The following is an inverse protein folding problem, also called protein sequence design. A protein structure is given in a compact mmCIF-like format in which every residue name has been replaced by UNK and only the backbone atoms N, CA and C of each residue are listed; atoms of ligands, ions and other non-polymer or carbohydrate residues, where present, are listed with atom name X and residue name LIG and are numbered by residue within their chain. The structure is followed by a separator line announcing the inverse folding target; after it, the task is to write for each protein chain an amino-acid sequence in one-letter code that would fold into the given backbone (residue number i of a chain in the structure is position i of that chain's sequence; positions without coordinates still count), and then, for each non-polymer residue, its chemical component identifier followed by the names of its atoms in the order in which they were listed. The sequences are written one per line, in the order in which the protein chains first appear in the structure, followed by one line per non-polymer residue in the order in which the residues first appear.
data_IF_359428606143
#
_entry.id   IF_359428606143
#
_cell.length_a   1.000
_cell.length_b   1.000
_cell.length_c   1.000
_cell.angle_alpha   90.00
_cell.angle_beta   90.00
_cell.angle_gamma   90.00
#
_symmetry.space_group_name_H-M   'P 1'
#
loop_
_entity.id
_entity.type
_entity.pdbx_description
1 polymer ?
#
# COMPACT_ATOMS: atom_id res chain seq x y z
N UNK A 1 12.31 12.80 -5.76
CA UNK A 1 12.22 12.88 -4.21
C UNK A 1 12.17 11.66 -3.13
N UNK A 2 13.27 11.76 -2.61
CA UNK A 2 13.40 10.82 -1.63
C UNK A 2 12.27 10.35 -0.82
N UNK A 3 12.26 9.11 0.08
CA UNK A 3 11.50 8.76 0.77
C UNK A 3 11.36 9.69 2.45
N UNK A 4 12.93 9.88 2.68
CA UNK A 4 12.92 10.19 3.63
C UNK A 4 12.18 11.98 3.77
N UNK A 5 12.67 12.64 2.67
CA UNK A 5 12.28 13.70 1.79
C UNK A 5 10.49 14.02 1.95
N UNK A 6 10.29 13.24 1.76
CA UNK A 6 8.20 13.36 1.85
C UNK A 6 8.01 13.47 3.54
N UNK A 7 8.58 12.68 3.97
CA UNK A 7 8.49 12.63 5.50
C UNK A 7 9.06 14.53 6.45
N UNK A 8 10.43 14.28 5.86
CA UNK A 8 10.91 15.74 5.85
C UNK A 8 9.73 17.02 5.87
N UNK A 9 8.84 17.20 4.86
CA UNK A 9 8.01 17.95 4.12
C UNK A 9 7.08 18.01 5.02
N UNK A 10 6.63 16.88 5.83
CA UNK A 10 5.16 16.48 6.81
C UNK A 10 3.91 15.88 5.64
N UNK A 11 4.36 15.23 4.20
CA UNK A 11 3.15 14.70 3.39
C UNK A 11 3.04 13.50 3.84
N UNK A 12 1.94 13.22 2.66
CA UNK A 12 1.68 11.40 2.64
C UNK A 12 2.23 11.07 1.60
N UNK A 13 2.44 10.05 1.38
CA UNK A 13 2.89 9.04 -0.06
C UNK A 13 1.45 9.36 -0.86
N UNK A 14 1.76 9.47 -2.12
CA UNK A 14 1.22 9.02 -3.47
C UNK A 14 0.24 7.72 -3.18
N UNK A 15 -0.85 8.21 -3.14
CA UNK A 15 -1.88 6.49 -3.01
C UNK A 15 -2.76 6.24 -4.47
N UNK A 16 -2.42 5.35 -4.63
CA UNK A 16 -3.63 5.25 -6.33
C UNK A 16 -3.95 4.20 -6.74
N UNK A 17 -5.29 3.96 -7.13
CA UNK A 17 -6.12 2.52 -7.40
C UNK A 17 -5.31 2.11 -8.46
N UNK A 18 -5.18 0.79 -8.55
CA UNK A 18 -4.28 0.03 -9.93
C UNK A 18 -5.26 -1.14 -10.59
N UNK A 19 -5.56 -1.67 -11.69
CA UNK A 19 -6.63 -2.54 -12.24
C UNK A 19 -5.66 -3.74 -11.74
N UNK A 20 -5.27 -3.80 -10.35
CA UNK A 20 -4.99 -5.62 -10.14
C UNK A 20 -5.71 -5.86 -9.66
N UNK A 21 -6.97 -7.12 -9.42
CA UNK A 21 -7.78 -7.63 -8.57
C UNK A 21 -6.99 -7.58 -7.38
N UNK A 22 -7.84 -7.53 -6.38
CA UNK A 22 -7.32 -7.99 -5.00
C UNK A 22 -8.45 -9.38 -4.73
N UNK A 23 -7.67 -10.47 -4.14
CA UNK A 23 -8.40 -11.77 -3.86
C UNK A 23 -9.48 -11.81 -2.84
N UNK A 24 -10.45 -12.34 -2.70
CA UNK A 24 -11.18 -12.05 -1.37
C UNK A 24 -12.67 -12.80 -1.65
N UNK A 25 -13.71 -12.76 -0.96
CA UNK A 25 -14.84 -13.12 -1.27
C UNK A 25 -16.03 -12.05 -2.22
N UNK A 26 -16.68 -12.46 -2.75
CA UNK A 26 -17.67 -11.49 -3.42
C UNK A 26 -18.22 -10.12 -3.00
N UNK A 27 -18.32 -10.35 -1.95
CA UNK A 27 -18.78 -8.87 -0.85
C UNK A 27 -17.69 -7.94 -0.68
N UNK A 28 -16.21 -7.82 -0.95
CA UNK A 28 -15.68 -7.66 -0.40
C UNK A 28 -14.43 -6.62 -1.59
N UNK A 29 -15.12 -7.02 -2.67
CA UNK A 29 -14.50 -7.03 -4.49
C UNK A 29 -13.95 -5.39 -4.76
N UNK A 30 -12.57 -5.77 -4.34
CA UNK A 30 -11.81 -3.78 -5.16
C UNK A 30 -10.69 -4.23 -5.85
N UNK A 31 -10.18 -3.12 -6.58
CA UNK A 31 -8.25 -3.50 -7.10
C UNK A 31 -8.29 -2.54 -5.93
N UNK A 32 -6.55 -3.13 -5.82
CA UNK A 32 -5.93 -2.84 -5.01
C UNK A 32 -5.04 -1.78 -4.52
N UNK A 33 -5.12 -0.73 -3.99
CA UNK A 33 -4.00 0.72 -4.06
C UNK A 33 -2.56 0.27 -3.09
N UNK A 34 -2.25 0.95 -4.16
CA UNK A 34 -0.48 1.15 -3.96
C UNK A 34 -0.11 2.51 -3.65
N UNK A 35 1.04 2.43 -2.54
CA UNK A 35 1.49 3.35 -2.19
C UNK A 35 3.20 4.09 -3.21
N UNK A 36 3.21 4.97 -3.59
CA UNK A 36 4.10 5.20 -4.35
C UNK A 36 5.02 5.89 -3.98
N UNK A 37 6.57 5.77 -3.90
CA UNK A 37 7.77 5.95 -3.21
C UNK A 37 8.53 6.15 -4.82
N UNK A 38 9.45 7.08 -4.86
CA UNK A 38 10.54 6.93 -6.46
C UNK A 38 12.09 6.76 -5.34
N UNK A 39 12.50 5.83 -6.16
CA UNK A 39 13.79 5.34 -6.02
C UNK A 39 14.81 5.21 -6.93
N UNK A 40 16.14 5.85 -6.11
CA UNK A 40 17.13 5.53 -6.92
C UNK A 40 17.55 4.37 -7.74
N UNK A 41 17.74 4.47 -9.03
CA UNK A 41 18.03 2.87 -9.72
C UNK A 41 18.74 1.47 -8.88
N UNK A 42 19.97 2.22 -8.09
CA UNK A 42 21.02 1.89 -7.94
C UNK A 42 20.59 1.03 -5.83
N UNK A 43 19.80 1.53 -5.38
CA UNK A 43 19.31 1.02 -4.59
C UNK A 43 17.55 0.19 -4.64
N UNK A 44 17.04 -0.05 -5.46
CA UNK A 44 15.74 -0.76 -6.08
C UNK A 44 16.07 -2.24 -5.62
N UNK A 45 17.10 -2.92 -5.93
CA UNK A 45 17.18 -4.32 -5.63
C UNK A 45 17.26 -4.54 -3.98
N UNK A 46 18.06 -3.66 -3.45
CA UNK A 46 18.28 -3.18 -1.95
C UNK A 46 16.91 -3.25 -1.42
N UNK A 47 16.22 -2.15 -1.67
CA UNK A 47 14.37 -2.03 -0.84
C UNK A 47 13.49 -3.31 -1.27
N UNK A 48 14.27 -3.94 -2.17
CA UNK A 48 12.90 -5.49 -2.76
C UNK A 48 13.26 -5.84 -1.86
N UNK A 49 14.68 -6.41 -1.81
CA UNK A 49 14.97 -7.02 -0.61
C UNK A 49 15.01 -7.26 0.70
N UNK A 50 15.08 -5.83 1.25
CA UNK A 50 15.20 -5.38 2.59
C UNK A 50 13.14 -5.87 3.13
N UNK A 51 12.67 -5.05 1.71
CA UNK A 51 11.47 -4.70 2.53
C UNK A 51 10.60 -6.16 2.31
N UNK A 52 10.61 -6.90 1.46
CA UNK A 52 10.57 -8.64 0.65
C UNK A 52 10.41 -9.60 2.58
N UNK A 53 11.18 -8.83 3.51
CA UNK A 53 11.25 -9.47 4.72
C UNK A 53 10.66 -9.43 5.58
N UNK A 54 9.40 -8.14 5.07
CA UNK A 54 8.81 -7.52 6.64
C UNK A 54 6.94 -7.85 5.52
N UNK A 55 6.70 -8.57 5.99
CA UNK A 55 5.66 -9.34 5.31
C UNK A 55 4.27 -8.55 5.86
N UNK A 56 4.63 -8.53 7.63
CA UNK A 56 3.36 -7.51 8.31
C UNK A 56 3.44 -6.40 8.01
N UNK A 57 3.99 -5.66 7.32
CA UNK A 57 4.22 -4.25 6.95
C UNK A 57 3.58 -4.25 5.76
N UNK A 58 4.45 -3.38 4.66
CA UNK A 58 4.15 -3.22 3.14
C UNK A 58 4.34 -4.43 2.34
N UNK A 59 5.70 -5.54 3.06
CA UNK A 59 6.33 -6.30 2.27
C UNK A 59 6.91 -5.86 1.12
N UNK A 60 7.29 -6.97 -0.10
CA UNK A 60 7.91 -6.52 -0.98
C UNK A 60 7.41 -5.38 -2.01
N UNK A 61 7.63 -4.51 -3.24
CA UNK A 61 6.97 -3.89 -3.80
C UNK A 61 6.21 -4.82 -5.01
N UNK A 62 5.12 -4.05 -5.09
CA UNK A 62 4.38 -5.02 -6.12
C UNK A 62 4.58 -4.51 -7.75
N UNK A 63 4.84 -3.77 -7.89
CA UNK A 63 5.67 -2.55 -9.24
C UNK A 63 6.75 -2.18 -8.92
N UNK A 64 7.51 -1.42 -9.95
CA UNK A 64 9.04 -0.65 -9.97
C UNK A 64 8.84 -0.47 -11.62
N UNK A 65 8.99 0.84 -11.49
CA UNK A 65 7.88 0.92 -13.53
C UNK A 65 7.32 1.92 -13.78
N UNK A 66 6.79 2.36 -15.43
CA UNK A 66 5.96 2.45 -15.84
C UNK A 66 4.35 2.81 -14.90
N UNK A 67 3.95 3.34 -14.45
CA UNK A 67 2.59 3.42 -13.40
C UNK A 67 1.50 2.81 -14.66
N UNK A 68 1.31 3.19 -15.78
CA UNK A 68 0.08 2.57 -16.59
C UNK A 68 0.20 0.79 -16.53
N UNK A 69 1.13 -0.03 -16.30
CA UNK A 69 1.70 -1.39 -16.51
C UNK A 69 0.87 -1.76 -15.46
N UNK A 70 0.35 -1.27 -14.37
CA UNK A 70 -0.75 -1.63 -13.32
C UNK A 70 -1.91 -0.82 -13.24
N UNK A 71 -2.21 -0.09 -14.11
CA UNK A 71 -3.65 0.46 -14.49
C UNK A 71 -3.78 1.95 -14.20
N UNK A 72 -2.35 2.38 -13.32
CA UNK A 72 -2.68 3.87 -12.81
C UNK A 72 -2.78 4.96 -14.04
N UNK A 73 -4.09 5.84 -14.02
CA UNK A 73 -3.85 6.75 -15.57
C UNK A 73 -3.19 7.77 -15.26
N UNK A 74 -2.68 8.81 -15.82
CA UNK A 74 -2.15 10.11 -16.12
C UNK A 74 -2.99 10.86 -15.27
N UNK A 75 -4.16 10.83 -15.53
CA UNK A 75 -5.02 12.12 -14.35
C UNK A 75 -4.78 11.77 -12.61
N UNK A 76 -4.80 9.95 -12.66
CA UNK A 76 -4.04 10.15 -11.48
C UNK A 76 -3.18 9.94 -10.58
N UNK A 77 -2.27 9.76 -11.75
CA UNK A 77 -0.55 10.23 -11.37
C UNK A 77 -0.77 11.33 -11.44
N UNK A 78 -1.26 12.76 -12.22
CA UNK A 78 -1.07 14.06 -12.17
C UNK A 78 -1.56 14.65 -10.70
N UNK A 79 -2.92 13.93 -10.10
CA UNK A 79 -3.24 14.15 -8.92
C UNK A 79 -4.05 12.98 -8.23
N UNK A 80 -3.15 12.48 -7.00
CA UNK A 80 -3.31 11.53 -6.38
C UNK A 80 -4.70 11.27 -5.79
N UNK A 81 -5.54 10.13 -6.00
CA UNK A 81 -6.77 10.02 -5.59
C UNK A 81 -6.93 10.50 -3.39
N UNK A 82 -5.28 9.67 -3.28
CA UNK A 82 -5.17 9.69 -1.94
C UNK A 82 -3.90 10.10 -1.67
N UNK A 83 -3.69 11.06 -0.44
CA UNK A 83 -2.36 11.31 -0.04
C UNK A 83 -1.78 12.69 -1.01
N UNK A 84 -0.71 12.58 -0.51
CA UNK A 84 0.22 14.20 -1.56
C UNK A 84 0.48 13.71 -2.49
N UNK A 85 0.83 15.04 -3.81
CA UNK A 85 1.56 14.55 -4.89
C UNK A 85 3.06 14.48 -4.55
N UNK A 86 3.67 13.38 -4.99
CA UNK A 86 4.88 13.32 -4.93
C UNK A 86 5.89 13.09 -6.19
N UNK A 87 6.73 14.31 -6.54
CA UNK A 87 7.78 14.24 -7.49
C UNK A 87 8.52 13.11 -7.41
N UNK A 88 8.69 12.34 -8.66
CA UNK A 88 9.63 11.70 -9.14
C UNK A 88 10.62 12.59 -10.09
N UNK A 89 11.51 12.26 -9.79
CA UNK A 89 12.73 13.40 -10.00
C UNK A 89 13.73 12.42 -11.51
N UNK A 90 14.45 13.00 -12.09
CA UNK A 90 14.75 12.46 -13.55
C UNK A 90 15.71 11.48 -12.88
N UNK A 91 15.84 10.33 -13.55
CA UNK A 91 16.37 8.95 -13.08
C UNK A 91 16.18 8.12 -12.11
N UNK A 92 15.17 8.64 -11.29
CA UNK A 92 14.21 7.93 -10.01
C UNK A 92 13.29 6.74 -11.00
N UNK A 93 13.48 5.56 -10.49
CA UNK A 93 12.09 4.73 -10.15
C UNK A 93 11.13 5.12 -9.37
N UNK A 94 9.47 4.83 -10.09
CA UNK A 94 8.39 4.78 -9.60
C UNK A 94 8.44 3.39 -9.29
N UNK A 95 8.10 3.45 -7.69
CA UNK A 95 8.15 2.03 -7.20
C UNK A 95 6.53 2.10 -6.00
N UNK A 96 6.02 1.04 -5.95
CA UNK A 96 5.17 0.84 -5.59
C UNK A 96 4.62 -0.28 -4.79
N UNK A 97 4.01 -0.12 -3.71
CA UNK A 97 3.73 -1.10 -2.48
C UNK A 97 2.14 -1.22 -1.91
N UNK A 98 1.68 -2.26 -1.67
CA UNK A 98 0.82 -2.48 -1.13
C UNK A 98 0.10 -1.53 -0.38
N UNK A 99 -1.05 -1.19 -0.20
CA UNK A 99 -1.34 0.22 0.90
C UNK A 99 -2.44 -0.14 1.36
N UNK A 100 -2.74 -0.29 3.03
CA UNK A 100 -4.20 -0.61 3.79
C UNK A 100 -5.04 0.70 2.63
N UNK A 101 -5.19 1.34 2.57
CA UNK A 101 -6.45 1.99 1.87
C UNK A 101 -7.36 1.32 0.87
N UNK A 102 -6.62 -0.24 0.24
CA UNK A 102 -7.68 -1.45 -0.07
C UNK A 102 -8.22 -1.53 0.90
N UNK A 103 -7.98 -1.61 2.18
CA UNK A 103 -9.28 -2.43 2.56
C UNK A 103 -10.53 -1.49 3.15
N UNK A 104 -9.91 0.16 3.22
CA UNK A 104 -10.97 1.31 3.35
C UNK A 104 -11.82 1.43 1.76
N UNK A 105 -11.14 0.73 0.36
CA UNK A 105 -11.78 1.06 -0.67
C UNK A 105 -12.89 -0.28 -0.58
N UNK A 106 -12.33 -1.32 -0.13
CA UNK A 106 -13.22 -2.89 -0.21
C UNK A 106 -14.22 -2.46 0.65
N UNK A 107 -14.29 -1.75 1.73
CA UNK A 107 -15.71 -1.81 2.59
C UNK A 107 -16.46 -0.51 1.85
N UNK A 108 -16.03 0.51 1.32
CA UNK A 108 -16.69 1.42 0.78
C UNK A 108 -17.54 1.02 -0.84
N UNK A 109 -16.77 -0.31 -1.54
CA UNK A 109 -17.13 -0.77 -2.55
C UNK A 109 -18.94 -1.92 -2.63
N UNK A 110 -18.60 -2.10 -0.85
CA UNK A 110 -19.29 -3.00 -0.58
C UNK A 110 -20.95 -2.30 -0.12
N UNK A 111 -22.44 -2.71 -0.59
CA UNK A 111 -23.58 -1.96 -0.47
C UNK A 111 -24.39 -2.45 0.83
N UNK A 112 -23.69 -3.34 1.39
CA UNK A 112 -24.49 -4.36 2.61
C UNK A 112 -23.47 -4.02 3.87
N UNK A 113 -22.68 -3.34 4.28
CA UNK A 113 -21.87 -3.24 5.08
C UNK A 113 -22.45 -1.78 6.11
N UNK A 114 -23.01 -1.76 6.94
CA UNK A 114 -23.66 -0.69 7.68
C UNK A 114 -22.97 0.28 8.70
N UNK A 115 -21.91 -0.55 9.40
CA UNK A 115 -21.01 0.60 9.68
C UNK A 115 -19.68 -0.17 10.19
N UNK A 116 -18.60 1.03 9.74
CA UNK A 116 -17.06 0.53 10.09
C UNK A 116 -16.57 1.50 10.85
N UNK A 117 -15.24 0.73 11.65
CA UNK A 117 -14.29 1.71 12.43
C UNK A 117 -13.50 1.57 11.52
N UNK A 118 -12.30 2.77 11.77
CA UNK A 118 -10.94 2.59 11.31
C UNK A 118 -10.37 3.51 11.92
N UNK A 119 -8.86 3.39 11.92
CA UNK A 119 -7.98 4.88 12.37
C UNK A 119 -8.14 6.13 11.03
N UNK A 120 -7.79 7.08 12.04
CA UNK A 120 -7.72 8.09 10.89
C UNK A 120 -5.77 8.44 10.58
N UNK A 121 -5.98 8.77 9.03
CA UNK A 121 -4.12 8.69 8.56
C UNK A 121 -3.33 9.45 9.54
N UNK A 122 -2.29 8.63 9.85
CA UNK A 122 -1.45 8.88 10.61
C UNK A 122 -1.42 8.97 12.14
N UNK A 123 -2.75 8.31 12.12
CA UNK A 123 -3.14 7.62 13.97
C UNK A 123 -3.22 6.37 13.78
N UNK A 124 -1.70 5.32 13.54
CA UNK A 124 -2.12 3.91 13.43
C UNK A 124 -1.93 3.74 15.19
N UNK A 125 -2.40 2.48 15.48
CA UNK A 125 -2.51 2.01 16.78
C UNK A 125 -1.00 1.26 17.09
N UNK A 126 -0.50 1.59 17.78
CA UNK A 126 1.09 1.55 18.54
C UNK A 126 1.46 0.39 19.10
N UNK A 127 1.63 -0.87 18.70
CA UNK A 127 1.79 -1.82 19.38
C UNK A 127 2.80 -2.41 19.96
N UNK A 128 2.83 -2.88 21.24
CA UNK A 128 4.36 -3.91 21.76
C UNK A 128 4.91 -4.42 21.14
N UNK A 129 4.26 -5.05 20.32
CA UNK A 129 4.86 -6.09 19.23
C UNK A 129 6.22 -5.20 18.80
N UNK A 130 7.21 -5.98 18.65
CA UNK A 130 8.86 -5.35 17.73
C UNK A 130 8.92 -6.18 16.47
N UNK A 131 9.22 -5.63 15.27
CA UNK A 131 9.61 -6.01 14.21
C UNK A 131 9.98 -7.17 13.87
N UNK A 132 10.88 -7.20 14.90
CA UNK A 132 11.57 -8.91 14.59
C UNK A 132 10.60 -10.11 15.35
N UNK A 133 9.77 -10.34 16.14
CA UNK A 133 8.93 -10.87 16.74
C UNK A 133 7.19 -11.01 15.73
N UNK A 134 7.18 -9.98 15.14
CA UNK A 134 6.28 -10.08 14.20
C UNK A 134 6.20 -11.13 12.59
N UNK A 135 7.76 -11.57 12.78
CA UNK A 135 7.78 -12.85 11.66
C UNK A 135 6.85 -14.14 12.28
N UNK A 136 7.15 -14.73 13.27
CA UNK A 136 6.75 -15.45 14.48
C UNK A 136 5.03 -15.77 14.52
N UNK A 137 4.82 -14.24 15.01
CA UNK A 137 3.27 -14.10 15.47
C UNK A 137 2.34 -14.48 13.87
N UNK A 138 2.69 -14.08 12.81
CA UNK A 138 2.09 -14.46 11.79
C UNK A 138 2.03 -16.21 11.54
N UNK A 139 2.84 -16.68 11.93
CA UNK A 139 2.81 -18.26 11.56
C UNK A 139 2.00 -19.07 12.38
N UNK A 140 1.44 -18.02 13.65
CA UNK A 140 0.34 -18.65 14.60
C UNK A 140 -0.87 -17.79 14.00
N UNK A 141 -1.47 -17.23 13.35
CA UNK A 141 -2.47 -16.75 13.10
C UNK A 141 -2.87 -17.39 12.02
N UNK A 142 -3.98 -18.14 12.44
CA UNK A 142 -4.99 -18.77 11.82
C UNK A 142 -6.07 -17.72 11.28
N UNK A 143 -5.45 -17.70 9.90
CA UNK A 143 -7.13 -17.25 9.02
C UNK A 143 -8.58 -17.54 9.49
N UNK A 144 -9.07 -17.05 10.03
CA UNK A 144 -10.46 -17.37 10.27
C UNK A 144 -11.09 -17.02 8.75
N UNK A 145 -11.03 -18.29 8.43
CA UNK A 145 -12.30 -18.61 6.71
C UNK A 145 -13.19 -17.87 7.49
N UNK A 146 -13.44 -16.93 6.65
CA UNK A 146 -14.74 -15.97 6.40
C UNK A 146 -15.59 -16.99 5.89
N UNK A 147 -16.88 -17.30 6.57
CA UNK A 147 -18.07 -18.38 6.01
C UNK A 147 -18.51 -17.80 4.72
N UNK A 148 -18.40 -18.12 4.06
CA UNK A 148 -19.07 -18.30 2.58
C UNK A 148 -20.61 -18.74 3.48
N UNK A 149 -21.42 -16.79 3.49
CA UNK A 149 -22.99 -17.24 2.93
C UNK A 149 -23.26 -17.55 1.71
#
# INVERSE_FOLDING_TARGET
MSPLEILKKKKNVSMFKTSIPCPGPPRFKCDLVVSMRPMPPNLLNKAVQITSEYALAHGGPVHSGPPGDIGISDEQWSSPPWGDKVTVNEGEVPTFWACGVTSSLSVTTSNDIPSVVTHAPGCMFVTDIVEQEGKEAVSSLSFVKMREE
#
